data_IF_833181590478
#
_entry.id   IF_833181590478
#
_cell.length_a   1.000
_cell.length_b   1.000
_cell.length_c   1.000
_cell.angle_alpha   90.00
_cell.angle_beta   90.00
_cell.angle_gamma   90.00
#
_symmetry.space_group_name_H-M   'P 1'
#
loop_
_entity.id
_entity.type
_entity.pdbx_description
1 polymer ?
#
# COMPACT_ATOMS: atom_id res chain seq x y z
N UNK A 1 -8.49 -10.74 10.08
CA UNK A 1 -7.63 -10.81 9.33
C UNK A 1 -7.24 -11.62 8.53
N UNK A 2 -8.84 -12.41 8.19
CA UNK A 2 -8.56 -13.30 7.39
C UNK A 2 -8.58 -12.84 5.86
N UNK A 3 -8.29 -11.82 5.41
CA UNK A 3 -8.37 -11.15 3.47
C UNK A 3 -7.04 -11.33 3.55
N UNK A 4 -5.84 -11.12 4.67
CA UNK A 4 -4.48 -11.25 4.54
C UNK A 4 -4.31 -12.34 3.94
N UNK A 5 -4.49 -13.44 4.54
CA UNK A 5 -4.19 -14.60 4.48
C UNK A 5 -5.32 -15.02 3.01
N UNK A 6 -6.13 -14.63 2.32
CA UNK A 6 -6.76 -15.30 1.15
C UNK A 6 -5.83 -13.87 0.11
N UNK A 7 -4.53 -14.28 0.04
CA UNK A 7 -3.38 -13.68 -0.60
C UNK A 7 -4.37 -13.02 -2.30
N UNK A 8 -4.86 -13.99 -2.74
CA UNK A 8 -5.45 -14.02 -4.17
C UNK A 8 -6.78 -12.72 -4.16
N UNK A 9 -7.42 -12.40 -3.25
CA UNK A 9 -8.38 -11.72 -3.15
C UNK A 9 -7.42 -10.07 -3.03
N UNK A 10 -6.68 -10.40 -2.12
CA UNK A 10 -6.04 -9.01 -1.69
C UNK A 10 -5.15 -8.51 -2.90
N UNK A 11 -4.21 -9.66 -3.20
CA UNK A 11 -3.69 -9.55 -4.72
C UNK A 11 -4.68 -8.75 -5.97
N UNK A 12 -5.79 -9.01 -6.16
CA UNK A 12 -6.62 -8.33 -7.21
C UNK A 12 -7.05 -6.97 -7.02
N UNK A 13 -7.20 -7.15 -5.32
CA UNK A 13 -7.74 -5.69 -5.21
C UNK A 13 -6.73 -4.57 -4.88
N UNK A 14 -5.85 -4.65 -4.33
CA UNK A 14 -4.26 -4.16 -4.97
C UNK A 14 -4.23 -3.83 -6.49
N UNK A 15 -4.24 -4.24 -7.47
CA UNK A 15 -4.26 -4.26 -8.97
C UNK A 15 -5.29 -3.51 -9.90
N UNK A 16 -6.29 -3.72 -8.82
CA UNK A 16 -7.46 -2.59 -9.25
C UNK A 16 -7.61 -1.34 -8.21
N UNK A 17 -6.16 -1.07 -7.36
CA UNK A 17 -6.06 0.02 -7.19
C UNK A 17 -5.56 0.85 -8.26
N UNK A 18 -6.37 2.27 -8.58
CA UNK A 18 -5.10 2.87 -8.70
C UNK A 18 -5.09 3.95 -8.34
N UNK A 19 -3.21 4.02 -8.77
CA UNK A 19 -2.53 3.89 -7.60
C UNK A 19 -1.50 4.85 -8.75
N UNK A 20 -0.85 5.29 -8.19
CA UNK A 20 0.73 6.45 -8.78
C UNK A 20 1.50 5.50 -7.59
N UNK A 21 2.91 6.36 -8.02
CA UNK A 21 3.94 6.29 -7.51
C UNK A 21 3.39 7.16 -6.13
N UNK A 22 3.10 8.03 -6.33
CA UNK A 22 2.21 9.04 -5.11
C UNK A 22 1.96 8.42 -4.23
N UNK A 23 2.06 8.16 -2.36
CA UNK A 23 1.42 7.66 -1.56
C UNK A 23 -0.39 7.50 -1.67
N UNK A 24 -1.16 7.08 -1.59
CA UNK A 24 -2.87 6.75 -1.51
C UNK A 24 -2.71 6.30 -0.39
N UNK A 25 -3.82 6.62 0.40
CA UNK A 25 -4.35 6.49 2.05
C UNK A 25 -5.79 5.97 1.67
N UNK A 26 -6.21 5.26 1.96
CA UNK A 26 -7.43 4.10 2.31
C UNK A 26 -7.79 4.19 3.86
N UNK A 27 -8.60 4.67 4.47
CA UNK A 27 -9.52 4.80 6.14
C UNK A 27 -10.43 3.73 6.06
N UNK A 28 -10.76 2.61 6.81
CA UNK A 28 -11.67 2.20 7.02
C UNK A 28 -12.93 1.68 5.74
N UNK A 29 -13.74 2.02 5.77
CA UNK A 29 -14.63 1.84 4.72
C UNK A 29 -14.50 2.26 3.04
N UNK A 30 -13.71 3.29 3.12
CA UNK A 30 -12.99 3.48 2.14
C UNK A 30 -12.07 2.29 1.85
N UNK A 31 -11.67 1.50 2.02
CA UNK A 31 -10.50 0.76 1.77
C UNK A 31 -11.35 -0.46 0.34
N UNK A 32 -10.54 -0.54 -0.38
CA UNK A 32 -11.36 -0.97 -1.81
C UNK A 32 -11.30 -3.00 -1.69
N UNK A 33 -10.39 -2.88 -0.24
CA UNK A 33 -10.59 -4.44 -0.53
C UNK A 33 -11.10 -5.05 1.00
N UNK A 34 -12.12 -5.32 0.48
CA UNK A 34 -13.16 -5.78 1.56
C UNK A 34 -12.63 -6.85 2.46
N UNK A 35 -12.68 -6.30 4.17
CA UNK A 35 -12.89 -6.90 5.47
C UNK A 35 -11.06 -6.27 6.10
N UNK A 36 -10.18 -5.61 5.58
CA UNK A 36 -9.93 -4.69 6.17
C UNK A 36 -10.65 -3.32 6.68
N UNK A 37 -12.31 -3.28 6.60
CA UNK A 37 -12.70 -1.94 7.03
C UNK A 37 -12.48 -1.58 8.50
N UNK A 38 -11.53 -2.52 9.25
CA UNK A 38 -11.47 -1.81 10.69
C UNK A 38 -9.61 -1.28 10.75
N UNK A 39 -9.04 -1.41 9.45
CA UNK A 39 -7.97 -0.97 9.40
C UNK A 39 -7.76 0.60 8.31
N UNK A 40 -6.38 1.22 8.20
CA UNK A 40 -5.97 2.18 7.18
C UNK A 40 -5.36 1.28 6.63
N UNK A 41 -5.01 1.75 5.14
CA UNK A 41 -4.02 1.26 4.31
C UNK A 41 -3.03 2.32 3.43
N UNK A 42 -1.93 2.53 3.43
CA UNK A 42 -1.61 3.86 2.83
C UNK A 42 -0.63 2.74 1.89
N UNK A 43 -0.87 2.66 0.19
CA UNK A 43 0.00 2.42 -0.92
C UNK A 43 0.27 3.21 -2.12
N UNK A 44 1.77 3.12 -2.44
CA UNK A 44 2.57 3.10 -3.95
C UNK A 44 2.79 2.23 -4.75
N UNK A 45 2.71 2.60 -5.80
CA UNK A 45 3.71 1.57 -7.18
C UNK A 45 5.01 2.23 -6.62
N UNK A 46 5.84 0.34 -7.04
CA UNK A 46 7.29 1.27 -7.62
C UNK A 46 7.65 0.30 -8.81
N UNK A 47 8.79 0.88 -9.43
CA UNK A 47 9.13 -0.27 -10.21
C UNK A 47 11.34 -0.51 -9.86
N UNK A 48 10.88 -1.80 -10.20
CA UNK A 48 12.46 -2.70 -9.71
C UNK A 48 12.20 -3.32 -10.55
N UNK A 49 13.44 -3.22 -11.41
CA UNK A 49 14.44 -4.33 -12.48
C UNK A 49 13.21 -4.94 -13.86
N UNK A 50 12.43 -4.15 -14.29
CA UNK A 50 11.47 -4.63 -15.26
C UNK A 50 10.30 -4.58 -14.58
N UNK A 51 10.18 -5.32 -13.18
CA UNK A 51 8.59 -5.20 -12.85
C UNK A 51 7.87 -4.02 -11.77
N UNK A 52 6.88 -4.23 -12.16
CA UNK A 52 5.97 -3.45 -11.68
C UNK A 52 5.12 -3.85 -10.31
N UNK A 53 5.52 -3.32 -8.90
CA UNK A 53 5.10 -3.78 -7.73
C UNK A 53 3.94 -2.83 -6.88
N UNK A 54 3.71 -3.08 -5.46
CA UNK A 54 3.16 -2.23 -4.81
C UNK A 54 3.57 -2.56 -3.03
N UNK A 55 4.02 -1.36 -2.48
CA UNK A 55 4.48 -1.27 -1.39
C UNK A 55 3.42 -0.44 -0.49
N UNK A 56 3.25 -0.63 0.69
CA UNK A 56 2.46 -0.10 1.20
C UNK A 56 2.44 -0.55 3.01
N UNK A 57 1.34 0.31 3.73
CA UNK A 57 1.80 0.19 5.64
C UNK A 57 0.28 0.06 5.44
N UNK A 58 -0.08 -1.23 6.61
CA UNK A 58 -1.47 -1.75 6.96
C UNK A 58 -1.30 -1.14 8.36
N UNK A 59 -2.43 -0.33 9.08
CA UNK A 59 -2.49 0.32 10.30
C UNK A 59 -3.41 -0.01 11.05
N UNK A 60 -3.63 0.84 12.02
CA UNK A 60 -5.13 1.04 12.45
C UNK A 60 -5.43 2.37 12.19
N UNK A 61 -7.02 2.67 12.20
CA UNK A 61 -7.65 3.82 11.72
C UNK A 61 -7.47 5.02 11.93
N UNK A 62 -6.46 5.24 12.67
CA UNK A 62 -5.61 6.32 13.32
C UNK A 62 -4.31 5.78 13.33
N UNK A 63 -3.66 6.37 12.47
CA UNK A 63 -1.69 6.70 12.37
C UNK A 63 -1.78 8.16 11.92
N UNK A 64 0.17 8.29 12.01
CA UNK A 64 0.72 9.44 11.89
C UNK A 64 0.77 9.39 9.90
N UNK A 65 -0.46 9.61 9.69
CA UNK A 65 -0.18 9.52 7.98
C UNK A 65 0.78 9.96 7.14
N UNK A 66 1.07 11.68 7.70
CA UNK A 66 1.75 12.35 6.91
C UNK A 66 3.14 11.53 7.06
N UNK A 67 3.44 11.24 8.75
CA UNK A 67 4.86 10.65 8.59
C UNK A 67 5.32 9.47 7.72
N UNK A 68 4.19 8.59 7.71
CA UNK A 68 4.21 7.16 7.21
C UNK A 68 3.98 7.36 5.84
N UNK A 69 3.25 8.63 4.97
CA UNK A 69 3.36 8.80 3.83
C UNK A 69 4.73 8.77 3.49
N UNK A 70 5.78 10.01 3.73
CA UNK A 70 6.96 10.23 3.64
C UNK A 70 7.55 9.00 4.20
N UNK A 71 7.50 7.92 4.80
CA UNK A 71 8.46 6.85 4.96
C UNK A 71 8.41 6.01 3.76
N UNK A 72 6.66 5.88 3.49
CA UNK A 72 6.55 5.22 2.47
C UNK A 72 7.67 5.77 1.23
N UNK A 73 7.48 6.34 0.86
CA UNK A 73 7.57 7.57 -0.14
C UNK A 73 9.56 6.88 -0.16
N UNK A 74 10.26 7.51 0.80
CA UNK A 74 11.85 7.12 0.38
C UNK A 74 11.94 5.54 0.74
N UNK A 75 10.96 4.89 0.96
CA UNK A 75 11.32 3.19 0.93
C UNK A 75 11.27 3.16 -0.70
N UNK A 76 10.28 3.58 -1.09
CA UNK A 76 9.57 3.48 -2.69
C UNK A 76 10.92 4.11 -3.35
N UNK A 77 11.64 5.02 -3.07
CA UNK A 77 12.84 5.36 -4.07
C UNK A 77 13.79 5.06 -3.35
N UNK A 78 14.43 4.05 -2.24
CA UNK A 78 15.20 3.40 -2.18
C UNK A 78 15.23 2.09 -3.12
N UNK A 79 14.22 1.39 -3.07
CA UNK A 79 14.01 0.33 -4.09
C UNK A 79 13.86 0.98 -5.52
N UNK A 80 13.51 1.94 -5.99
CA UNK A 80 13.82 2.28 -7.39
C UNK A 80 14.94 2.90 -8.14
N UNK A 81 15.96 3.17 -7.42
CA UNK A 81 17.14 3.71 -6.91
C UNK A 81 18.48 2.41 -6.94
N UNK A 82 17.98 1.18 -7.23
CA UNK A 82 19.03 0.39 -6.45
C UNK A 82 20.37 0.46 -5.60
N UNK A 83 19.59 1.10 -4.39
CA UNK A 83 20.45 1.23 -3.17
C UNK A 83 20.49 0.51 -1.96
N UNK A 84 20.20 -0.72 -2.68
CA UNK A 84 19.78 -2.24 -1.54
C UNK A 84 20.73 -3.45 -2.20
#
# INVERSE_FOLDING_TARGET
MEVIEDSDHFLKGLQNLETSEEPRIFIGEENILHGIDSCSLIVSRYHYDGYEGAIGILGPKRMPYAYNSAILREVRDLLENNQL
#
